data_IF_918464053524
#
_entry.id   IF_918464053524
#
_cell.length_a   1.000
_cell.length_b   1.000
_cell.length_c   1.000
_cell.angle_alpha   90.00
_cell.angle_beta   90.00
_cell.angle_gamma   90.00
#
_symmetry.space_group_name_H-M   'P 1'
#
loop_
_entity.id
_entity.type
_entity.pdbx_description
1 polymer ?
#
# COMPACT_ATOMS: atom_id res chain seq x y z
N UNK A 1 -29.33 -2.23 21.35
CA UNK A 1 -27.66 -2.10 21.31
C UNK A 1 -27.37 -2.94 22.27
N UNK A 2 -26.12 -3.77 22.06
CA UNK A 2 -25.53 -4.52 23.01
C UNK A 2 -24.49 -4.20 23.04
N UNK A 3 -24.75 -3.72 24.06
CA UNK A 3 -22.55 -2.91 24.54
C UNK A 3 -21.23 -4.03 24.71
N UNK A 4 -20.46 -4.13 23.72
CA UNK A 4 -19.62 -5.08 23.59
C UNK A 4 -18.88 -4.47 24.83
N UNK A 5 -18.63 -6.06 26.05
CA UNK A 5 -17.50 -5.43 26.99
C UNK A 5 -16.45 -5.91 26.01
N UNK A 6 -15.64 -4.50 26.03
CA UNK A 6 -13.96 -4.50 25.70
C UNK A 6 -13.77 -5.41 26.88
N UNK A 7 -12.78 -6.12 27.29
CA UNK A 7 -11.84 -6.90 28.42
C UNK A 7 -10.55 -6.09 28.26
N UNK A 8 -10.31 -5.65 29.21
CA UNK A 8 -8.73 -4.64 29.23
C UNK A 8 -8.07 -5.12 30.54
N UNK A 9 -7.02 -5.77 30.38
CA UNK A 9 -5.91 -6.54 31.24
C UNK A 9 -4.77 -5.35 31.24
N UNK A 10 -4.54 -4.37 32.43
CA UNK A 10 -2.73 -4.03 32.46
C UNK A 10 -2.09 -4.79 33.70
N UNK A 11 -1.01 -5.20 33.05
CA UNK A 11 0.03 -5.93 33.67
C UNK A 11 0.78 -5.25 33.89
N UNK A 12 1.04 -4.66 35.06
CA UNK A 12 1.96 -3.43 35.60
C UNK A 12 3.37 -4.26 36.01
N UNK A 13 4.57 -4.29 36.10
CA UNK A 13 6.12 -4.58 35.91
C UNK A 13 6.35 -3.19 36.80
N UNK A 14 7.25 -2.93 38.07
CA UNK A 14 7.85 -2.29 38.57
C UNK A 14 9.05 -2.34 37.62
N UNK A 15 9.45 -1.23 37.09
CA UNK A 15 10.72 -0.41 36.48
C UNK A 15 10.20 0.32 35.38
N UNK A 16 11.23 1.22 35.30
CA UNK A 16 11.70 2.21 33.87
C UNK A 16 11.01 1.54 32.83
N UNK A 17 10.05 0.91 32.50
CA UNK A 17 9.42 0.32 31.17
C UNK A 17 8.30 0.63 30.55
N UNK A 18 8.41 0.76 29.54
CA UNK A 18 7.06 0.94 28.54
C UNK A 18 6.24 0.09 29.13
N UNK A 19 5.03 0.39 29.71
CA UNK A 19 3.69 -0.15 30.28
C UNK A 19 3.22 -0.93 29.10
N UNK A 20 2.54 -2.15 29.11
CA UNK A 20 2.02 -2.43 27.72
C UNK A 20 0.16 -2.82 28.55
N UNK A 21 -0.18 -2.13 27.62
CA UNK A 21 -2.37 -2.56 27.63
C UNK A 21 -2.45 -3.66 26.22
N UNK A 22 -3.14 -4.72 26.73
CA UNK A 22 -3.63 -5.16 26.20
C UNK A 22 -5.39 -5.80 26.30
N UNK A 23 -5.72 -5.61 24.88
CA UNK A 23 -7.39 -5.44 23.97
C UNK A 23 -7.55 -6.53 23.24
N UNK A 24 -8.34 -7.06 24.14
CA UNK A 24 -8.59 -8.59 23.30
C UNK A 24 -10.50 -8.26 22.69
N UNK A 25 -11.03 -9.49 22.50
CA UNK A 25 -12.51 -9.19 21.78
C UNK A 25 -12.49 -8.78 20.99
N UNK A 26 -11.87 -7.78 20.02
CA UNK A 26 -12.15 -6.87 18.84
C UNK A 26 -12.87 -7.33 17.58
N UNK A 27 -13.69 -7.25 17.11
CA UNK A 27 -14.59 -7.61 15.72
C UNK A 27 -14.13 -6.70 14.81
N UNK A 28 -13.04 -6.67 13.97
CA UNK A 28 -12.61 -5.53 12.91
C UNK A 28 -11.79 -6.44 11.83
N UNK A 29 -12.45 -5.81 10.49
CA UNK A 29 -11.75 -6.10 9.30
C UNK A 29 -10.70 -4.97 8.74
N UNK A 30 -11.17 -3.93 8.94
CA UNK A 30 -10.33 -2.63 8.52
C UNK A 30 -9.52 -1.81 9.99
N UNK A 31 -8.52 -1.13 9.42
CA UNK A 31 -7.28 -0.68 9.99
C UNK A 31 -7.25 0.16 9.76
N UNK A 32 -7.17 1.46 10.40
CA UNK A 32 -7.15 2.85 10.06
C UNK A 32 -5.60 3.83 11.11
N UNK A 33 -4.72 3.81 10.62
CA UNK A 33 -3.47 4.81 11.60
C UNK A 33 -3.72 5.99 11.27
N UNK A 34 -3.51 6.19 12.56
CA UNK A 34 -3.48 7.83 12.10
C UNK A 34 -2.57 8.26 13.21
N UNK A 35 -1.81 10.05 12.46
CA UNK A 35 -0.85 10.88 13.24
C UNK A 35 0.60 9.60 12.99
N UNK A 36 1.54 10.09 13.83
CA UNK A 36 3.13 9.76 13.80
C UNK A 36 3.24 8.93 14.80
N UNK A 37 2.50 7.07 14.20
CA UNK A 37 2.94 5.82 15.27
C UNK A 37 3.06 5.01 14.35
N UNK A 38 4.03 4.28 15.23
CA UNK A 38 4.68 2.55 14.48
C UNK A 38 3.51 1.74 14.81
N UNK A 39 3.16 1.06 13.99
CA UNK A 39 1.79 -0.04 14.18
C UNK A 39 2.43 -1.36 13.21
N UNK A 40 2.74 -2.16 14.41
CA UNK A 40 3.36 -3.74 13.66
C UNK A 40 1.86 -4.85 13.52
N UNK A 41 1.49 -5.24 11.76
CA UNK A 41 0.44 -5.70 11.90
C UNK A 41 0.53 -7.69 11.63
N UNK A 42 -0.02 -8.47 11.63
CA UNK A 42 0.30 -10.32 11.77
C UNK A 42 -1.33 -10.71 11.92
N UNK A 43 -1.04 -11.79 11.10
CA UNK A 43 -2.25 -12.67 11.14
C UNK A 43 -1.85 -13.57 11.52
N UNK A 44 -3.14 -13.96 12.61
CA UNK A 44 -3.39 -15.13 13.93
C UNK A 44 -4.73 -15.18 13.59
N UNK A 45 -5.03 -16.07 14.67
CA UNK A 45 -6.20 -17.07 14.75
C UNK A 45 -7.50 -15.89 15.46
N UNK A 46 -6.82 -14.82 16.16
CA UNK A 46 -7.88 -14.31 17.11
C UNK A 46 -7.35 -12.65 16.64
N UNK A 47 -8.12 -11.95 17.02
CA UNK A 47 -7.51 -10.35 17.06
C UNK A 47 -7.18 -10.18 18.71
N UNK A 48 -6.19 -9.82 18.56
CA UNK A 48 -5.27 -9.11 20.10
C UNK A 48 -4.49 -7.72 19.31
N UNK A 49 -4.65 -6.73 20.62
CA UNK A 49 -4.06 -5.80 20.09
C UNK A 49 -3.11 -5.43 21.64
N UNK A 50 -1.52 -5.34 21.69
CA UNK A 50 -1.17 -5.16 22.44
C UNK A 50 -0.63 -3.52 21.84
N UNK A 51 -0.92 -2.24 22.83
CA UNK A 51 -0.10 -0.87 23.07
C UNK A 51 1.04 -0.72 23.85
N UNK A 52 2.15 -0.04 23.64
CA UNK A 52 3.27 0.18 24.12
C UNK A 52 3.41 1.46 24.20
N UNK A 53 3.42 1.96 25.89
CA UNK A 53 4.25 3.48 25.87
C UNK A 53 3.88 3.87 27.24
N UNK A 54 3.75 4.92 27.96
CA UNK A 54 4.23 5.57 28.52
C UNK A 54 2.49 5.81 29.61
N UNK A 55 2.22 5.58 30.65
CA UNK A 55 1.21 4.92 31.16
C UNK A 55 0.05 6.27 31.26
N UNK A 56 0.29 7.25 31.14
CA UNK A 56 -0.82 8.70 31.17
C UNK A 56 -1.06 8.68 29.41
N UNK A 57 -0.34 8.54 28.19
CA UNK A 57 -0.38 8.15 26.99
C UNK A 57 -1.17 6.56 27.01
N UNK A 58 -1.61 5.91 27.83
CA UNK A 58 -2.34 4.12 27.26
C UNK A 58 -3.38 4.96 28.35
N UNK A 59 -3.62 5.45 29.53
CA UNK A 59 -5.02 5.69 30.11
C UNK A 59 -5.65 7.12 29.09
N UNK A 60 -5.34 7.20 28.53
CA UNK A 60 -5.90 8.25 27.39
C UNK A 60 -6.51 6.86 26.11
N UNK A 61 -6.53 6.15 26.38
CA UNK A 61 -6.57 5.00 25.44
C UNK A 61 -6.35 5.50 23.78
N UNK A 62 -5.50 5.23 23.45
CA UNK A 62 -5.02 5.74 22.30
C UNK A 62 -5.26 5.18 21.12
N UNK A 63 -6.70 4.48 21.23
CA UNK A 63 -7.10 3.54 19.70
C UNK A 63 -8.83 3.76 20.44
N UNK A 64 -10.08 3.60 19.20
CA UNK A 64 -10.80 3.07 19.83
C UNK A 64 -11.85 2.23 17.85
N UNK A 65 -13.24 2.07 18.11
CA UNK A 65 -13.57 1.21 16.96
C UNK A 65 -14.44 2.10 16.61
N UNK A 66 -14.79 2.17 15.46
CA UNK A 66 -16.05 3.28 14.67
C UNK A 66 -16.09 1.11 13.21
N UNK A 67 -17.27 1.14 14.04
CA UNK A 67 -18.04 -0.22 12.98
C UNK A 67 -16.91 -1.27 13.08
N UNK A 68 -16.69 -1.50 11.66
CA UNK A 68 -15.59 -2.94 11.91
C UNK A 68 -13.70 -2.31 11.53
N UNK A 69 -13.73 -0.95 11.51
CA UNK A 69 -13.02 0.06 11.38
C UNK A 69 -12.28 -0.20 13.27
N UNK A 70 -11.06 -0.77 12.88
CA UNK A 70 -10.15 -0.14 14.35
C UNK A 70 -9.03 0.88 13.91
N UNK A 71 -9.29 2.03 14.98
CA UNK A 71 -8.56 3.85 14.78
C UNK A 71 -7.34 3.28 15.52
N UNK A 72 -5.85 3.54 15.24
CA UNK A 72 -4.76 3.73 16.13
C UNK A 72 -4.14 4.94 16.29
N UNK A 73 -3.48 5.39 16.75
CA UNK A 73 -2.32 6.72 17.12
C UNK A 73 -3.52 7.85 17.27
N UNK A 74 -5.18 8.03 17.58
CA UNK A 74 -5.82 8.79 18.17
C UNK A 74 -6.44 8.31 19.22
N UNK A 75 -7.58 8.93 20.10
CA UNK A 75 -8.14 9.13 20.95
C UNK A 75 -9.28 9.91 20.74
N UNK A 76 -10.38 9.16 20.92
CA UNK A 76 -12.06 9.63 20.89
C UNK A 76 -11.99 10.51 21.88
N UNK A 77 -11.47 10.69 23.21
CA UNK A 77 -11.96 11.70 24.28
C UNK A 77 -10.90 12.61 24.59
N UNK A 78 -9.67 12.11 23.72
CA UNK A 78 -8.38 13.03 24.15
C UNK A 78 -7.26 13.68 22.62
N UNK A 79 -8.88 14.38 22.21
CA UNK A 79 -8.78 15.01 20.58
C UNK A 79 -7.21 15.73 20.46
N UNK A 80 -6.26 15.92 19.81
CA UNK A 80 -5.25 17.06 19.40
C UNK A 80 -4.36 16.26 20.35
N UNK A 81 -4.54 15.18 21.22
CA UNK A 81 -3.03 14.66 21.26
C UNK A 81 -2.10 13.69 20.69
N UNK A 82 -0.93 13.69 20.76
CA UNK A 82 0.17 13.13 20.02
C UNK A 82 0.37 11.97 20.43
N UNK A 83 0.41 11.10 19.94
CA UNK A 83 0.74 9.21 19.99
C UNK A 83 1.58 8.91 19.60
N UNK A 84 2.99 9.35 19.17
CA UNK A 84 4.07 9.02 18.74
C UNK A 84 5.27 8.43 19.07
N UNK A 85 5.29 8.49 20.49
CA UNK A 85 6.11 7.42 21.38
C UNK A 85 5.13 5.96 22.04
N UNK A 86 3.81 5.85 21.12
CA UNK A 86 3.00 4.59 21.37
C UNK A 86 3.31 3.82 20.31
N UNK A 87 3.80 2.69 20.32
CA UNK A 87 3.49 1.44 19.58
C UNK A 87 2.74 0.68 19.74
N UNK A 88 2.14 -0.05 18.46
CA UNK A 88 1.33 -1.11 18.16
C UNK A 88 1.60 -2.22 17.69
N UNK A 89 1.01 -3.71 18.12
CA UNK A 89 0.70 -4.86 17.79
C UNK A 89 -0.20 -5.25 17.79
N UNK A 90 -0.31 -5.44 16.20
CA UNK A 90 -2.02 -5.63 16.37
C UNK A 90 -2.07 -7.13 15.72
N UNK A 91 -2.72 -8.02 16.21
CA UNK A 91 -3.17 -9.90 15.82
C UNK A 91 -4.51 -9.45 15.45
N UNK A 92 -4.29 -10.42 14.19
CA UNK A 92 -6.00 -10.48 13.67
C UNK A 92 -5.75 -11.53 12.13
N UNK A 93 -7.49 -12.35 12.53
CA UNK A 93 -7.21 -13.28 11.28
C UNK A 93 -7.30 -13.07 9.95
N UNK A 94 -8.06 -11.82 9.82
CA UNK A 94 -8.49 -11.04 8.16
C UNK A 94 -8.39 -9.70 8.74
N UNK A 95 -7.48 -9.17 7.38
CA UNK A 95 -7.77 -7.62 7.06
C UNK A 95 -8.15 -7.56 5.61
N UNK A 96 -9.37 -6.22 5.57
CA UNK A 96 -9.70 -5.92 3.86
C UNK A 96 -8.77 -4.38 3.67
N UNK A 97 -8.67 -3.68 4.95
CA UNK A 97 -8.06 -2.54 4.35
C UNK A 97 -7.37 -1.87 5.43
N UNK A 98 -5.79 -1.53 5.21
CA UNK A 98 -4.87 -0.87 6.36
C UNK A 98 -4.89 0.14 5.38
N UNK A 99 -5.17 1.49 6.12
CA UNK A 99 -4.99 3.35 5.93
C UNK A 99 -3.92 3.19 6.70
N UNK A 100 -2.85 4.35 6.08
CA UNK A 100 -2.47 5.38 7.54
C UNK A 100 -2.54 6.51 6.51
N UNK A 101 -2.95 7.44 7.75
CA UNK A 101 -3.17 8.76 7.54
C UNK A 101 -2.22 9.35 8.64
N UNK A 102 -1.07 10.35 7.93
CA UNK A 102 -0.12 11.10 8.73
C UNK A 102 1.52 10.83 8.31
N UNK A 103 1.99 10.64 9.03
CA UNK A 103 3.57 10.20 9.06
C UNK A 103 3.92 9.12 9.91
N UNK A 104 3.56 8.37 10.40
CA UNK A 104 3.46 6.90 10.85
C UNK A 104 4.18 6.28 10.14
N UNK A 105 4.72 4.69 10.73
CA UNK A 105 4.70 3.84 9.36
C UNK A 105 4.58 2.48 9.86
N UNK A 106 3.86 1.66 8.66
CA UNK A 106 2.92 0.38 9.23
C UNK A 106 4.04 -0.60 8.65
N UNK A 107 4.23 -2.07 9.38
CA UNK A 107 4.81 -2.88 8.96
C UNK A 107 3.67 -4.07 8.66
N UNK A 108 3.46 -4.36 7.71
CA UNK A 108 2.62 -6.16 7.69
C UNK A 108 3.00 -6.98 7.37
N UNK A 109 3.30 -8.40 8.34
CA UNK A 109 4.05 -9.57 8.48
C UNK A 109 3.54 -10.23 6.75
N UNK A 110 3.53 -11.31 6.74
CA UNK A 110 3.27 -12.04 5.68
C UNK A 110 1.33 -12.50 5.35
N UNK A 111 0.58 -12.12 4.89
CA UNK A 111 -0.57 -11.79 5.13
C UNK A 111 -1.62 -12.75 3.28
N UNK A 112 -2.54 -13.35 4.35
CA UNK A 112 -3.48 -14.20 3.17
C UNK A 112 -4.59 -13.38 3.20
N UNK A 113 -5.56 -13.12 2.35
CA UNK A 113 -6.58 -12.50 2.40
C UNK A 113 -7.33 -12.67 1.06
N UNK A 114 -8.90 -12.30 0.84
CA UNK A 114 -9.76 -12.29 -0.11
C UNK A 114 -9.19 -10.95 -0.67
N UNK A 115 -9.49 -9.79 -0.52
CA UNK A 115 -8.96 -8.52 -0.86
C UNK A 115 -8.50 -7.57 0.02
N UNK A 116 -7.48 -7.11 -0.40
CA UNK A 116 -6.46 -6.13 0.13
C UNK A 116 -6.53 -4.90 -0.23
N UNK A 117 -6.71 -3.73 0.38
CA UNK A 117 -6.32 -2.33 0.10
C UNK A 117 -5.53 -1.82 1.09
N UNK A 118 -4.20 -1.49 0.81
CA UNK A 118 -3.30 -0.68 1.60
C UNK A 118 -3.48 0.57 0.73
N UNK A 119 -3.43 1.52 2.05
CA UNK A 119 -3.88 3.35 1.35
C UNK A 119 -2.58 4.03 2.47
N UNK A 120 -2.01 4.89 1.52
CA UNK A 120 -1.26 6.13 2.88
C UNK A 120 -2.09 7.39 2.10
N UNK A 121 -2.83 8.51 3.03
CA UNK A 121 -2.84 9.39 2.90
C UNK A 121 -1.37 10.76 3.95
N UNK A 122 -0.50 10.72 2.69
CA UNK A 122 0.19 11.98 4.07
C UNK A 122 2.12 11.51 3.52
N UNK A 123 2.79 11.13 4.31
CA UNK A 123 3.89 11.02 4.10
C UNK A 123 4.37 10.47 5.62
N UNK A 124 3.93 8.94 5.41
CA UNK A 124 4.12 8.10 6.40
C UNK A 124 4.50 6.86 5.67
N UNK A 125 4.79 5.54 5.89
CA UNK A 125 5.12 4.62 4.46
C UNK A 125 4.48 3.11 5.68
N UNK A 126 4.54 2.55 4.21
CA UNK A 126 3.22 1.07 4.50
C UNK A 126 4.35 0.08 4.31
N UNK A 127 4.82 -1.15 5.34
CA UNK A 127 6.10 -1.96 4.49
C UNK A 127 5.48 -3.09 4.33
N UNK A 128 5.15 -3.48 3.93
CA UNK A 128 4.09 -5.25 3.57
C UNK A 128 4.90 -6.41 3.17
N UNK A 129 5.12 -7.37 3.93
CA UNK A 129 6.52 -8.71 3.78
C UNK A 129 5.62 -9.77 2.82
N UNK A 130 4.94 -9.83 2.58
CA UNK A 130 4.06 -10.69 1.73
C UNK A 130 2.72 -10.63 1.53
N UNK A 131 1.88 -10.91 0.81
CA UNK A 131 0.41 -10.80 0.56
C UNK A 131 -0.10 -12.06 -0.49
N UNK A 132 -0.98 -12.93 -0.16
CA UNK A 132 -1.59 -13.69 -1.17
C UNK A 132 -3.20 -13.46 -0.71
N UNK A 133 -3.55 -12.86 -2.34
CA UNK A 133 -4.91 -12.41 -2.25
C UNK A 133 -5.65 -12.62 -3.73
N UNK A 134 -7.06 -12.61 -3.81
CA UNK A 134 -7.62 -12.26 -5.56
C UNK A 134 -7.08 -11.02 -5.41
N UNK A 135 -7.27 -10.06 -5.30
CA UNK A 135 -6.83 -8.58 -5.48
C UNK A 135 -6.50 -8.01 -4.26
N UNK A 136 -5.67 -6.92 -5.15
CA UNK A 136 -4.26 -6.34 -3.77
C UNK A 136 -4.19 -4.94 -4.76
N UNK A 137 -5.27 -3.77 -3.95
CA UNK A 137 -4.26 -2.41 -4.37
C UNK A 137 -3.75 -1.73 -2.99
N UNK A 138 -2.93 -0.90 -3.90
CA UNK A 138 -2.08 0.20 -3.22
C UNK A 138 -2.17 1.09 -3.51
N UNK A 139 -2.54 2.32 -2.70
CA UNK A 139 -3.38 3.60 -2.90
C UNK A 139 -1.88 4.55 -2.46
N UNK A 140 -1.02 5.35 -2.99
CA UNK A 140 -0.68 6.63 -2.15
C UNK A 140 -1.11 8.13 -2.62
N UNK A 141 -1.61 8.62 -1.63
CA UNK A 141 -1.55 9.73 -1.89
C UNK A 141 -1.01 11.00 -1.04
N UNK A 142 0.36 11.48 -1.66
CA UNK A 142 1.15 12.94 -1.18
C UNK A 142 2.47 11.88 -1.15
N UNK A 143 3.29 11.97 -0.01
CA UNK A 143 4.68 11.73 -0.05
C UNK A 143 5.35 10.63 0.42
N UNK A 144 4.93 9.99 0.73
CA UNK A 144 5.28 8.72 2.12
C UNK A 144 4.96 7.48 0.83
N UNK A 145 5.02 6.00 0.92
CA UNK A 145 5.20 5.16 0.05
C UNK A 145 5.10 3.88 0.41
N UNK A 146 4.88 3.32 -0.11
CA UNK A 146 4.15 1.60 0.04
C UNK A 146 5.24 0.93 -0.43
N UNK A 147 5.84 -0.02 0.19
CA UNK A 147 6.55 -1.13 -0.36
C UNK A 147 5.99 -2.63 -0.07
N UNK A 148 5.84 -3.26 -1.01
CA UNK A 148 5.57 -4.74 -1.11
C UNK A 148 6.53 -5.50 -1.50
N UNK A 149 7.31 -6.56 -0.25
CA UNK A 149 8.19 -6.77 -1.03
C UNK A 149 7.72 -8.36 -1.58
N UNK A 150 6.79 -9.42 -1.47
CA UNK A 150 6.00 -10.31 -2.60
C UNK A 150 4.36 -10.09 -2.42
N UNK A 151 3.63 -9.61 -3.98
CA UNK A 151 2.89 -9.94 -4.25
C UNK A 151 1.90 -11.04 -5.16
N UNK A 152 1.34 -12.06 -4.51
CA UNK A 152 0.61 -13.25 -5.51
C UNK A 152 -0.75 -12.48 -5.69
N UNK A 153 -1.38 -12.16 -6.44
CA UNK A 153 -2.70 -11.77 -6.46
C UNK A 153 -3.06 -12.32 -8.22
N UNK A 154 -4.13 -12.68 -8.98
CA UNK A 154 -4.05 -12.35 -9.97
C UNK A 154 -4.58 -10.60 -10.14
N UNK A 155 -4.95 -10.24 -9.42
CA UNK A 155 -5.79 -8.61 -10.07
C UNK A 155 -4.71 -7.94 -9.03
N UNK A 156 -3.76 -6.95 -9.76
CA UNK A 156 -3.14 -5.76 -8.83
C UNK A 156 -3.63 -4.30 -9.34
N UNK A 157 -3.73 -3.26 -8.59
CA UNK A 157 -3.56 -2.26 -8.60
C UNK A 157 -2.80 -1.17 -7.68
N UNK A 158 -2.04 -0.32 -8.77
CA UNK A 158 -1.23 0.66 -8.37
C UNK A 158 -1.22 2.03 -8.21
N UNK A 159 -1.75 3.20 -7.70
CA UNK A 159 -2.38 3.72 -7.40
C UNK A 159 -0.95 4.92 -6.83
N UNK A 160 -0.78 5.94 -7.36
CA UNK A 160 0.21 7.21 -6.82
C UNK A 160 -0.57 8.45 -7.59
N UNK A 161 -0.67 9.42 -6.32
CA UNK A 161 -1.21 10.81 -6.24
C UNK A 161 -0.63 11.91 -5.66
N UNK A 162 0.50 12.29 -5.91
CA UNK A 162 1.65 12.93 -5.42
C UNK A 162 3.26 12.85 -5.62
N UNK A 163 3.70 12.32 -4.87
CA UNK A 163 5.18 12.73 -5.03
C UNK A 163 5.79 11.51 -4.32
N UNK A 164 5.11 10.23 -4.15
CA UNK A 164 5.31 9.05 -3.12
C UNK A 164 5.22 8.27 -4.00
N UNK A 165 5.82 7.31 -3.75
CA UNK A 165 6.12 5.94 -4.43
C UNK A 165 5.64 4.62 -4.19
N UNK A 166 5.30 3.63 -4.87
CA UNK A 166 4.65 2.39 -4.81
C UNK A 166 5.78 1.53 -5.06
N UNK A 167 6.51 0.51 -4.81
CA UNK A 167 7.33 -0.59 -4.76
C UNK A 167 7.10 -2.10 -4.57
N UNK A 168 7.06 -2.64 -5.83
CA UNK A 168 6.89 -4.04 -5.63
C UNK A 168 8.35 -5.03 -5.66
N UNK A 169 8.58 -5.64 -4.42
CA UNK A 169 9.79 -6.41 -4.96
C UNK A 169 9.63 -8.18 -5.58
N UNK A 170 9.12 -8.66 -5.51
CA UNK A 170 8.30 -9.51 -6.49
C UNK A 170 6.46 -9.72 -6.67
N UNK A 171 6.64 -9.87 -7.80
CA UNK A 171 4.94 -9.73 -8.28
C UNK A 171 4.54 -11.14 -8.84
N UNK A 172 3.46 -11.88 -8.54
CA UNK A 172 2.60 -12.90 -9.23
C UNK A 172 1.34 -12.18 -9.81
N UNK A 173 0.96 -12.37 -10.76
CA UNK A 173 -0.57 -11.61 -11.33
C UNK A 173 -0.95 -11.81 -12.54
N UNK A 174 -2.07 -11.82 -13.18
CA UNK A 174 -2.36 -12.05 -14.71
C UNK A 174 -2.82 -10.47 -15.15
N UNK A 175 -3.39 -9.54 -14.29
CA UNK A 175 -3.11 -8.10 -14.50
C UNK A 175 -3.20 -7.44 -13.95
N UNK A 176 -2.06 -6.16 -14.24
CA UNK A 176 -1.26 -4.90 -13.42
C UNK A 176 -2.43 -3.71 -14.31
N UNK A 177 -2.61 -3.01 -13.40
CA UNK A 177 -3.36 -1.24 -13.55
C UNK A 177 -2.24 -0.71 -12.73
N UNK A 178 -1.09 0.14 -13.13
CA UNK A 178 -0.39 0.94 -12.97
C UNK A 178 -0.96 2.80 -13.10
N UNK A 179 -1.40 3.70 -12.12
CA UNK A 179 -1.72 4.92 -12.77
C UNK A 179 -1.02 5.67 -11.61
N UNK A 180 -0.51 6.95 -12.51
CA UNK A 180 0.10 8.57 -11.56
C UNK A 180 -0.34 9.14 -11.64
N UNK A 181 -1.01 10.22 -10.75
CA UNK A 181 -1.03 11.48 -10.96
C UNK A 181 -0.45 12.10 -10.44
N UNK A 182 0.88 12.86 -11.11
CA UNK A 182 2.20 13.27 -10.11
C UNK A 182 3.57 13.45 -10.55
N UNK A 183 4.13 13.10 -9.64
CA UNK A 183 5.91 12.75 -9.69
C UNK A 183 6.10 11.73 -9.21
N UNK A 184 5.67 10.87 -8.72
CA UNK A 184 5.87 10.27 -7.66
C UNK A 184 6.07 8.30 -8.70
N UNK A 185 6.39 7.82 -8.23
CA UNK A 185 7.01 6.19 -9.53
C UNK A 185 6.41 4.98 -8.97
N UNK A 186 6.11 4.13 -9.89
CA UNK A 186 5.56 2.83 -9.72
C UNK A 186 6.42 2.05 -10.10
N UNK A 187 7.12 0.83 -9.10
CA UNK A 187 8.27 0.33 -10.16
C UNK A 187 8.08 -1.47 -9.22
N UNK A 188 8.32 -2.37 -10.06
CA UNK A 188 8.13 -3.86 -9.99
C UNK A 188 9.47 -4.39 -10.53
N UNK A 189 10.41 -5.00 -9.69
CA UNK A 189 11.38 -5.22 -9.48
C UNK A 189 11.93 -6.72 -10.24
N UNK A 190 10.71 -7.92 -9.80
CA UNK A 190 10.92 -8.82 -10.68
C UNK A 190 9.50 -9.28 -10.86
N UNK A 191 8.84 -10.52 -12.25
CA UNK A 191 8.17 -11.01 -11.74
C UNK A 191 7.90 -12.24 -12.07
N UNK A 192 7.32 -13.14 -11.55
CA UNK A 192 7.18 -14.72 -12.02
C UNK A 192 6.54 -15.35 -13.23
N UNK A 193 5.75 -14.71 -13.28
CA UNK A 193 4.70 -15.07 -14.96
C UNK A 193 4.73 -14.13 -15.35
N UNK A 194 4.55 -14.78 -16.89
CA UNK A 194 3.94 -13.99 -17.87
C UNK A 194 2.45 -13.25 -17.70
N UNK A 195 2.60 -11.93 -17.67
CA UNK A 195 0.96 -11.04 -17.44
C UNK A 195 0.38 -10.86 -18.29
N UNK A 196 -0.97 -11.06 -18.49
CA UNK A 196 -1.76 -11.39 -19.76
C UNK A 196 -2.26 -10.07 -20.29
N UNK A 197 -2.73 -8.95 -18.93
CA UNK A 197 -2.53 -7.69 -19.08
C UNK A 197 -2.28 -6.41 -18.47
N UNK A 198 -1.76 -5.43 -18.97
CA UNK A 198 -0.87 -4.29 -18.03
C UNK A 198 -1.74 -2.71 -18.77
N UNK A 199 -2.17 -2.25 -17.98
CA UNK A 199 -2.51 -0.78 -18.01
C UNK A 199 -1.89 0.07 -17.12
N UNK A 200 -1.31 1.09 -18.01
CA UNK A 200 -0.73 2.32 -17.67
C UNK A 200 -1.05 3.71 -18.11
N UNK A 201 -1.54 4.30 -17.00
CA UNK A 201 -2.12 5.75 -17.26
C UNK A 201 -0.93 6.93 -16.26
N UNK A 202 -0.37 7.99 -17.06
CA UNK A 202 0.55 8.70 -16.15
C UNK A 202 -0.23 10.04 -16.43
N UNK A 203 -0.47 10.96 -15.50
CA UNK A 203 -0.61 12.06 -15.79
C UNK A 203 0.20 13.08 -14.81
N UNK A 204 1.44 13.67 -15.75
CA UNK A 204 2.43 14.57 -15.00
C UNK A 204 3.92 14.08 -15.33
N UNK A 205 4.70 13.72 -14.63
CA UNK A 205 6.27 13.43 -14.85
C UNK A 205 6.99 12.19 -14.08
N UNK A 206 6.19 11.24 -13.47
CA UNK A 206 6.26 10.17 -12.85
C UNK A 206 6.81 9.04 -13.80
N UNK A 207 7.31 7.92 -13.28
CA UNK A 207 8.33 6.78 -14.00
C UNK A 207 7.17 5.74 -13.43
N UNK A 208 6.44 4.54 -14.63
CA UNK A 208 6.21 3.74 -14.13
C UNK A 208 7.20 2.25 -14.78
N UNK A 209 7.96 2.00 -13.86
CA UNK A 209 8.86 0.58 -14.52
C UNK A 209 8.44 -0.80 -14.42
N UNK A 210 7.89 -1.19 -15.33
CA UNK A 210 7.77 -2.59 -15.14
C UNK A 210 8.56 -3.45 -16.20
N UNK A 211 9.81 -2.75 -16.72
CA UNK A 211 10.92 -3.19 -17.76
C UNK A 211 11.30 -4.96 -17.01
N UNK A 212 10.43 -6.12 -15.56
CA UNK A 212 10.54 -6.90 -15.41
C UNK A 212 9.47 -7.85 -15.89
N UNK A 213 8.83 -7.42 -16.05
CA UNK A 213 7.31 -7.95 -16.52
C UNK A 213 7.14 -8.08 -17.86
N UNK A 214 7.01 -9.47 -18.13
CA UNK A 214 6.22 -9.99 -19.41
C UNK A 214 5.20 -9.90 -19.52
N UNK A 215 4.40 -9.10 -21.01
CA UNK A 215 2.89 -9.25 -20.97
C UNK A 215 2.45 -9.42 -22.68
N UNK A 216 1.13 -10.06 -22.24
CA UNK A 216 0.64 -10.17 -23.66
C UNK A 216 0.09 -9.15 -24.56
N UNK A 217 -0.30 -8.07 -23.44
CA UNK A 217 -1.08 -7.08 -24.32
C UNK A 217 -0.83 -5.83 -23.19
N UNK A 218 -0.18 -4.35 -24.11
CA UNK A 218 0.02 -3.54 -22.89
C UNK A 218 -0.51 -2.16 -23.25
N UNK A 219 -1.24 -1.39 -22.55
CA UNK A 219 -2.13 -0.08 -22.88
C UNK A 219 -1.48 1.18 -22.12
N UNK A 220 -0.66 1.98 -23.04
CA UNK A 220 -0.30 2.71 -22.47
C UNK A 220 -0.56 4.15 -22.82
N UNK A 221 -0.87 5.13 -21.90
CA UNK A 221 -1.42 6.69 -21.75
C UNK A 221 -1.03 7.52 -20.81
N UNK A 222 -0.09 8.68 -21.78
CA UNK A 222 0.68 9.30 -21.12
C UNK A 222 0.27 10.30 -21.26
N UNK A 223 0.18 11.76 -20.46
CA UNK A 223 -0.05 12.97 -20.56
C UNK A 223 0.92 13.75 -19.83
N UNK A 224 1.84 14.64 -20.70
CA UNK A 224 2.54 15.03 -19.77
C UNK A 224 4.20 14.75 -20.30
N UNK A 225 5.17 14.71 -19.12
CA UNK A 225 6.74 14.12 -19.72
C UNK A 225 7.46 13.04 -18.65
N UNK A 226 6.41 12.58 -17.94
CA UNK A 226 6.46 10.78 -17.25
C UNK A 226 6.61 9.76 -18.46
N UNK A 227 7.70 8.99 -17.71
CA UNK A 227 7.58 7.64 -18.86
C UNK A 227 7.72 6.27 -18.30
N UNK A 228 7.73 5.38 -19.39
CA UNK A 228 6.81 4.21 -18.90
C UNK A 228 7.69 3.19 -19.30
N UNK A 229 8.04 1.54 -18.84
CA UNK A 229 8.73 0.53 -19.08
C UNK A 229 8.19 -0.58 -19.02
N UNK A 230 7.86 -1.13 -19.96
CA UNK A 230 7.36 -2.67 -20.19
C UNK A 230 8.46 -3.89 -20.71
N UNK A 231 8.54 -4.90 -20.14
CA UNK A 231 9.28 -5.85 -20.21
C UNK A 231 8.36 -6.21 -21.68
N UNK A 232 9.31 -7.44 -21.86
CA UNK A 232 8.72 -8.41 -23.17
C UNK A 232 7.37 -8.07 -23.76
N UNK A 233 6.46 -7.70 -24.63
CA UNK A 233 5.39 -7.76 -25.11
C UNK A 233 5.04 -7.87 -26.41
N UNK A 234 3.95 -8.07 -26.39
CA UNK A 234 3.10 -9.21 -27.95
C UNK A 234 2.36 -7.79 -28.46
N UNK A 235 1.32 -7.28 -27.81
CA UNK A 235 0.63 -6.39 -28.65
C UNK A 235 0.49 -5.02 -27.54
N UNK A 236 0.86 -3.75 -28.36
CA UNK A 236 1.41 -2.13 -27.26
C UNK A 236 -0.01 -1.61 -28.12
N UNK A 237 -0.42 -0.87 -27.79
CA UNK A 237 -1.58 0.10 -28.26
C UNK A 237 -0.62 1.29 -26.90
N UNK A 238 -0.43 2.71 -27.54
CA UNK A 238 0.24 3.87 -27.02
C UNK A 238 -0.01 4.97 -27.28
N UNK A 239 -0.72 5.74 -26.54
CA UNK A 239 -1.29 6.89 -26.49
C UNK A 239 -0.30 8.05 -25.50
N UNK A 240 0.38 9.07 -26.50
CA UNK A 240 1.16 10.12 -26.38
C UNK A 240 1.16 11.50 -25.97
N UNK A 241 0.65 12.63 -25.16
CA UNK A 241 0.53 13.81 -25.29
C UNK A 241 1.37 14.18 -24.28
N UNK A 242 2.45 14.99 -25.03
CA UNK A 242 3.88 15.69 -24.06
C UNK A 242 5.11 14.98 -24.85
N UNK A 243 5.60 14.61 -23.72
CA UNK A 243 7.18 14.58 -23.90
C UNK A 243 7.47 13.63 -23.32
N UNK A 244 6.99 12.60 -22.52
CA UNK A 244 7.14 11.14 -22.30
C UNK A 244 7.83 10.43 -22.78
N UNK A 245 8.14 9.12 -22.42
CA UNK A 245 9.00 8.52 -23.57
C UNK A 245 8.40 6.50 -22.84
N UNK A 246 8.33 5.60 -23.82
CA UNK A 246 8.04 4.52 -23.67
C UNK A 246 9.24 3.99 -24.11
N UNK A 247 9.69 2.78 -22.87
CA UNK A 247 10.61 1.66 -23.02
C UNK A 247 9.85 0.45 -23.60
N UNK A 248 10.28 -0.73 -24.38
CA UNK A 248 9.70 -1.87 -24.72
C UNK A 248 10.96 -2.64 -24.66
N UNK A 249 10.68 -3.74 -24.63
CA UNK A 249 11.05 -4.97 -24.96
C UNK A 249 10.08 -6.33 -25.81
N UNK A 250 11.11 -7.44 -26.70
CA UNK A 250 10.38 -8.20 -27.53
C UNK A 250 9.99 -7.31 -29.56
N UNK A 251 9.00 -7.73 -29.83
CA UNK A 251 8.93 -7.39 -31.30
C UNK A 251 7.35 -7.33 -31.37
N UNK A 252 6.35 -6.16 -30.86
CA UNK A 252 5.28 -6.70 -30.90
C UNK A 252 4.71 -5.65 -31.89
N UNK A 253 3.48 -6.25 -32.00
CA UNK A 253 2.67 -5.53 -33.20
C UNK A 253 2.32 -4.12 -32.02
N UNK A 254 2.31 -2.76 -32.90
CA UNK A 254 1.89 -1.43 -32.21
C UNK A 254 1.34 -0.92 -33.13
N UNK A 255 0.31 -0.13 -32.28
CA UNK A 255 -0.71 1.20 -32.70
C UNK A 255 -0.34 2.08 -31.63
N UNK A 256 0.26 3.14 -32.05
CA UNK A 256 0.65 4.16 -31.18
C UNK A 256 0.35 5.88 -31.85
N UNK A 257 -0.24 6.48 -31.28
CA UNK A 257 -0.90 7.96 -31.38
C UNK A 257 0.21 9.08 -30.87
N UNK A 258 1.16 9.72 -30.79
CA UNK A 258 2.05 10.53 -30.44
C UNK A 258 1.72 11.73 -30.82
N UNK A 259 1.28 12.80 -29.67
CA UNK A 259 1.13 14.12 -30.05
C UNK A 259 2.13 14.60 -28.92
N UNK A 260 3.28 14.97 -29.84
CA UNK A 260 4.51 15.79 -29.08
C UNK A 260 5.46 15.43 -29.14
N UNK A 261 6.54 15.11 -28.49
CA UNK A 261 7.99 15.26 -28.62
C UNK A 261 8.46 13.80 -27.84
N UNK A 262 7.41 12.95 -27.39
CA UNK A 262 8.14 11.72 -26.84
C UNK A 262 8.45 10.47 -27.69
N UNK A 263 8.72 9.49 -27.45
CA UNK A 263 9.64 8.68 -28.39
C UNK A 263 9.19 6.89 -27.82
N UNK A 264 9.25 6.35 -28.87
CA UNK A 264 8.75 4.87 -28.18
C UNK A 264 10.41 4.20 -28.51
N UNK A 265 11.19 3.31 -27.79
CA UNK A 265 12.43 2.89 -27.59
C UNK A 265 12.36 1.57 -27.46
N UNK A 266 12.48 0.74 -28.38
CA UNK A 266 12.83 -0.66 -28.35
C UNK A 266 14.13 -0.71 -27.16
N UNK A 267 13.98 -1.60 -26.25
CA UNK A 267 14.88 -2.12 -25.39
C UNK A 267 15.57 -3.66 -25.60
N UNK A 268 16.79 -3.76 -25.28
CA UNK A 268 17.84 -5.55 -26.21
C UNK A 268 17.40 -6.18 -24.72
#
# INVERSE_FOLDING_TARGET
>A
MKALAISVMVLASFNVQAETLRVTDLVVENVSVQGSVEVQIEQGETTELLIRGDQDKLDMQPFYTRGETLVLGHSEQHKGTSFSSVKYMLTLPDVNEIWLSGSGDIFVKPFETDELLVAVDGSGDINLFSVVAREVKARVRGSGDIKLAEVESPNVELLVAGSGDVAVGKLTAESIEATISGSGDIRVKTASTKVSSIEINIAGGGEVDLSAVAVSAAEINIIGSGDARVGEVNDLEVNIIGSGDIYYAGDPDIDSNVLGSGDLNRER
#
